data_IF_742429824940
#
_entry.id   IF_742429824940
#
_cell.length_a   1.000
_cell.length_b   1.000
_cell.length_c   1.000
_cell.angle_alpha   90.00
_cell.angle_beta   90.00
_cell.angle_gamma   90.00
#
_symmetry.space_group_name_H-M   'P 1'
#
loop_
_entity.id
_entity.type
_entity.pdbx_description
1 polymer ?
#
# COMPACT_ATOMS: atom_id res chain seq x y z
N UNK A 1 3.56 -0.47 -2.98
CA UNK A 1 4.46 -1.82 -3.28
C UNK A 1 5.47 -0.91 -2.59
N UNK A 2 7.11 -1.76 -1.87
CA UNK A 2 8.29 -1.36 -1.79
C UNK A 2 8.48 -2.69 -0.56
N UNK A 3 10.34 -2.16 -0.22
CA UNK A 3 10.85 -3.39 0.55
C UNK A 3 10.88 -2.58 2.08
N UNK A 4 10.91 -1.08 2.07
CA UNK A 4 10.51 -0.55 3.25
C UNK A 4 10.25 0.76 2.40
N UNK A 5 9.27 1.29 4.11
CA UNK A 5 8.59 2.53 4.31
C UNK A 5 7.19 2.20 3.73
N UNK A 6 7.06 1.28 3.22
CA UNK A 6 5.10 1.52 2.31
C UNK A 6 4.55 1.61 3.56
N UNK A 7 4.21 1.52 4.96
CA UNK A 7 2.96 2.03 5.83
C UNK A 7 3.36 3.21 6.21
N UNK A 8 4.74 3.81 6.58
CA UNK A 8 5.11 5.37 6.16
C UNK A 8 4.39 5.67 5.27
N UNK A 9 4.36 5.59 4.26
CA UNK A 9 4.27 6.18 3.01
C UNK A 9 2.48 6.70 3.35
N UNK A 10 2.07 5.38 3.41
CA UNK A 10 0.42 5.49 3.68
C UNK A 10 -0.16 6.42 4.19
N UNK A 11 0.70 6.01 5.91
CA UNK A 11 0.09 6.79 6.70
C UNK A 11 0.74 8.60 6.75
N UNK A 12 1.45 8.51 5.54
CA UNK A 12 1.90 10.32 5.85
C UNK A 12 0.49 10.90 4.75
N UNK A 13 0.62 10.02 4.02
CA UNK A 13 -0.93 9.94 2.68
C UNK A 13 -1.95 10.12 3.53
N UNK A 14 -2.53 9.76 4.19
CA UNK A 14 -3.82 9.34 5.31
C UNK A 14 -4.14 10.71 5.92
N UNK A 15 -2.93 10.74 6.27
CA UNK A 15 -2.96 12.28 7.37
C UNK A 15 -3.09 13.59 6.15
N UNK A 16 -1.96 13.37 5.22
CA UNK A 16 -2.15 14.95 4.54
C UNK A 16 -4.13 15.16 3.67
N UNK A 17 -4.43 14.25 3.17
CA UNK A 17 -5.77 13.95 2.87
C UNK A 17 -7.03 14.00 3.69
N UNK A 18 -6.55 13.41 4.78
CA UNK A 18 -7.47 14.07 6.25
C UNK A 18 -7.39 15.05 6.53
N UNK A 19 -6.34 16.20 6.44
CA UNK A 19 -6.30 17.34 7.04
C UNK A 19 -6.79 18.33 6.03
N UNK A 20 -7.08 17.79 5.06
CA UNK A 20 -7.83 18.51 3.32
C UNK A 20 -8.83 18.73 3.44
N UNK A 21 -9.50 17.18 4.54
CA UNK A 21 -11.13 17.60 4.66
C UNK A 21 -11.60 16.24 4.17
N UNK A 22 -10.44 15.55 3.49
CA UNK A 22 -11.72 14.27 2.72
C UNK A 22 -11.62 13.14 3.83
N UNK A 23 -12.40 12.06 3.65
CA UNK A 23 -12.76 10.62 4.50
C UNK A 23 -11.89 9.82 3.47
N UNK A 24 -10.88 8.87 4.26
CA UNK A 24 -9.73 8.01 4.43
C UNK A 24 -9.51 6.92 4.76
N UNK A 25 -9.68 6.03 4.34
CA UNK A 25 -9.76 4.08 4.56
C UNK A 25 -8.37 4.39 4.23
N UNK A 26 -7.28 3.10 5.20
CA UNK A 26 -5.99 2.80 5.25
C UNK A 26 -5.87 1.45 5.47
N UNK A 27 -5.41 0.62 4.85
CA UNK A 27 -5.54 -0.76 4.92
C UNK A 27 -3.63 -1.55 4.99
N UNK A 28 -2.91 -1.32 6.15
CA UNK A 28 -1.52 -1.87 6.65
C UNK A 28 -1.45 -3.17 7.26
N UNK A 29 0.01 -3.63 7.20
CA UNK A 29 0.59 -4.97 7.93
C UNK A 29 1.70 -4.23 8.05
N UNK A 30 2.18 -5.40 9.04
CA UNK A 30 1.53 -5.92 10.16
C UNK A 30 1.29 -5.48 11.49
N UNK A 31 -0.26 -5.55 12.02
CA UNK A 31 0.00 -5.12 13.30
C UNK A 31 0.90 -5.52 14.15
N UNK A 32 0.92 -4.47 15.38
CA UNK A 32 1.77 -4.65 16.77
C UNK A 32 0.77 -5.23 17.48
N UNK A 33 -0.39 -4.85 18.51
CA UNK A 33 -1.04 -5.59 19.37
C UNK A 33 -2.32 -6.10 19.13
N UNK A 34 -2.89 -5.02 18.22
CA UNK A 34 -4.39 -5.96 17.46
C UNK A 34 -4.64 -6.09 16.26
N UNK A 35 -5.52 -6.88 15.72
CA UNK A 35 -6.08 -7.04 14.45
C UNK A 35 -6.28 -5.39 13.61
N UNK A 36 -7.06 -5.07 14.41
CA UNK A 36 -8.15 -3.57 14.24
C UNK A 36 -7.17 -2.63 13.48
N UNK A 37 -5.61 -2.44 13.74
CA UNK A 37 -4.53 -1.97 13.55
C UNK A 37 -4.39 -1.81 12.37
N UNK A 38 -4.76 -2.92 11.45
CA UNK A 38 -4.48 -2.90 9.99
C UNK A 38 -5.44 -2.52 9.25
N UNK A 39 -6.87 -2.14 9.72
CA UNK A 39 -8.18 -1.28 9.00
C UNK A 39 -8.64 0.06 9.74
N UNK A 40 -8.22 1.38 9.03
CA UNK A 40 -8.33 2.14 9.83
C UNK A 40 -9.73 2.94 8.45
N UNK A 41 -10.47 3.62 8.80
CA UNK A 41 -11.28 4.30 8.35
C UNK A 41 -11.38 5.76 9.11
N UNK A 42 -11.02 7.02 8.69
CA UNK A 42 -10.53 8.29 9.14
C UNK A 42 -9.93 8.28 10.82
N UNK A 43 -8.92 7.55 10.52
CA UNK A 43 -7.90 7.28 11.45
C UNK A 43 -8.66 6.05 12.96
N UNK A 44 -9.67 5.85 12.62
CA UNK A 44 -9.71 5.22 13.24
C UNK A 44 -10.06 3.93 13.36
N UNK A 45 -9.73 2.76 14.07
CA UNK A 45 -9.42 1.76 13.72
C UNK A 45 -11.09 0.83 13.88
N UNK A 46 -10.98 -0.27 12.92
CA UNK A 46 -12.35 -0.94 12.79
C UNK A 46 -12.70 -1.25 13.82
N UNK A 47 -14.03 -1.31 13.97
CA UNK A 47 -14.27 -2.37 15.84
C UNK A 47 -14.34 -3.45 15.52
N UNK A 48 -14.25 -4.38 16.63
CA UNK A 48 -14.55 -5.75 16.81
C UNK A 48 -15.27 -6.34 16.31
N UNK A 49 -16.74 -5.84 16.77
CA UNK A 49 -17.69 -5.87 16.28
C UNK A 49 -18.20 -6.79 14.36
N UNK A 50 -17.36 -5.34 14.08
CA UNK A 50 -17.00 -5.05 12.35
C UNK A 50 -16.60 -6.16 11.48
N UNK A 51 -15.17 -6.09 12.74
CA UNK A 51 -14.26 -7.53 12.08
C UNK A 51 -15.13 -9.01 11.98
N UNK A 52 -15.91 -9.25 13.20
CA UNK A 52 -16.60 -10.43 13.33
C UNK A 52 -17.35 -10.12 11.88
N UNK A 53 -18.45 -9.69 11.57
CA UNK A 53 -19.35 -9.26 10.80
C UNK A 53 -18.51 -9.84 9.21
N UNK A 54 -17.53 -8.77 9.16
CA UNK A 54 -16.77 -9.00 7.69
C UNK A 54 -16.31 -10.10 7.51
N UNK A 55 -15.89 -11.11 8.59
CA UNK A 55 -14.88 -11.93 8.59
C UNK A 55 -16.28 -13.36 8.43
N UNK A 56 -17.31 -13.37 8.78
CA UNK A 56 -18.12 -14.07 9.07
C UNK A 56 -18.67 -14.00 7.43
N UNK A 57 -18.53 -12.83 6.50
CA UNK A 57 -19.45 -13.04 5.38
C UNK A 57 -18.44 -13.37 4.58
N UNK A 58 -16.67 -12.97 4.63
CA UNK A 58 -16.29 -13.63 4.07
C UNK A 58 -16.49 -15.49 3.88
N UNK A 59 -15.67 -15.67 5.22
CA UNK A 59 -16.25 -17.50 5.33
C UNK A 59 -17.21 -18.10 4.60
N UNK A 60 -19.06 -17.53 4.74
CA UNK A 60 -19.78 -18.13 4.24
C UNK A 60 -19.40 -17.64 3.03
N UNK A 61 -18.93 -17.21 1.67
CA UNK A 61 -19.00 -17.05 0.65
C UNK A 61 -17.76 -18.58 0.62
N UNK A 62 -16.73 -18.52 1.23
CA UNK A 62 -15.32 -19.67 1.33
C UNK A 62 -16.25 -20.86 1.09
N UNK A 63 -16.85 -21.16 2.08
CA UNK A 63 -18.00 -22.53 2.56
C UNK A 63 -18.43 -22.98 1.34
N UNK A 64 -19.59 -22.08 0.83
CA UNK A 64 -21.04 -21.73 0.26
C UNK A 64 -20.12 -22.76 -1.39
N UNK A 65 -18.66 -22.18 -1.38
CA UNK A 65 -17.88 -22.49 -3.59
C UNK A 65 -16.58 -23.49 -2.69
N UNK A 66 -16.43 -23.81 -1.28
CA UNK A 66 -15.38 -24.82 -1.36
C UNK A 66 -14.18 -24.06 -1.24
N UNK A 67 -13.83 -23.02 -1.18
CA UNK A 67 -12.48 -22.52 -1.88
C UNK A 67 -11.98 -21.94 -0.05
N UNK A 68 -10.62 -22.39 -0.18
CA UNK A 68 -9.53 -21.96 1.19
C UNK A 68 -8.27 -20.91 0.39
N UNK A 69 -7.98 -19.65 1.25
CA UNK A 69 -7.69 -18.81 1.19
C UNK A 69 -6.97 -19.01 2.76
N UNK A 70 -5.80 -18.02 2.68
CA UNK A 70 -4.91 -17.43 3.87
C UNK A 70 -5.17 -16.30 4.72
N UNK A 71 -4.75 -16.01 5.58
CA UNK A 71 -5.00 -15.18 6.50
C UNK A 71 -5.12 -13.97 6.00
N UNK A 72 -3.83 -13.34 5.24
CA UNK A 72 -3.90 -12.11 4.46
C UNK A 72 -4.83 -11.80 3.71
N UNK A 73 -5.28 -12.87 2.67
CA UNK A 73 -6.33 -12.80 1.78
C UNK A 73 -7.37 -12.42 2.08
N UNK A 74 -7.50 -13.26 3.43
CA UNK A 74 -9.23 -12.60 4.27
C UNK A 74 -8.78 -11.32 5.00
N UNK A 75 -7.77 -11.03 5.26
CA UNK A 75 -8.18 -9.60 5.90
C UNK A 75 -7.87 -9.13 5.03
N UNK A 76 -7.41 -8.85 3.64
CA UNK A 76 -7.94 -7.86 2.36
C UNK A 76 -9.18 -8.17 2.48
N UNK A 77 -9.83 -8.70 2.09
CA UNK A 77 -11.27 -8.53 1.93
C UNK A 77 -11.95 -8.28 2.91
N UNK A 78 -11.90 -8.53 4.40
CA UNK A 78 -12.29 -7.81 5.40
C UNK A 78 -12.18 -6.53 5.61
N UNK A 79 -10.88 -6.37 5.07
CA UNK A 79 -10.86 -4.45 5.37
C UNK A 79 -11.77 -3.53 3.56
N UNK A 80 -11.51 -4.42 2.50
CA UNK A 80 -12.41 -4.17 1.15
C UNK A 80 -13.67 -4.38 1.62
N UNK A 81 -14.60 -4.96 2.19
CA UNK A 81 -15.56 -4.94 2.25
C UNK A 81 -16.25 -3.79 3.42
N UNK A 82 -15.32 -3.61 4.31
CA UNK A 82 -15.16 -2.46 5.68
C UNK A 82 -15.60 -0.96 4.39
N UNK A 83 -14.32 -1.16 3.85
CA UNK A 83 -14.39 0.26 2.93
C UNK A 83 -15.27 0.39 2.00
N UNK A 84 -15.95 -0.45 1.28
CA UNK A 84 -16.84 -0.71 0.09
C UNK A 84 -18.44 0.11 1.53
N UNK A 85 -18.47 -0.34 2.02
CA UNK A 85 -19.71 0.06 3.24
C UNK A 85 -19.60 1.57 3.58
N UNK A 86 -18.01 1.66 4.37
CA UNK A 86 -17.88 3.23 5.06
C UNK A 86 -17.86 4.45 3.60
N UNK A 87 -17.58 4.16 2.09
CA UNK A 87 -17.43 4.55 1.21
C UNK A 87 -16.48 5.47 1.10
N UNK A 88 -15.21 5.61 1.93
CA UNK A 88 -14.03 6.73 2.24
C UNK A 88 -13.78 7.46 0.30
N UNK A 89 -13.84 8.63 0.37
CA UNK A 89 -13.03 9.43 -0.77
C UNK A 89 -11.84 9.01 -1.33
N UNK A 90 -10.92 8.64 -0.50
CA UNK A 90 -9.55 8.08 -0.33
C UNK A 90 -9.54 6.62 0.20
N UNK A 91 -8.50 5.56 -0.73
CA UNK A 91 -8.20 3.87 -0.42
C UNK A 91 -6.73 4.23 0.06
N UNK A 92 -6.08 3.74 0.95
CA UNK A 92 -4.49 3.73 0.75
C UNK A 92 -4.06 1.98 1.35
N UNK A 93 -4.06 1.52 0.34
CA UNK A 93 -4.06 0.01 0.31
C UNK A 93 -2.02 -0.15 0.66
N UNK A 94 -1.86 -0.98 1.40
CA UNK A 94 -0.25 -1.37 1.49
C UNK A 94 -0.34 -2.86 0.99
N UNK A 95 0.61 -3.46 0.11
CA UNK A 95 1.08 -4.73 -0.27
C UNK A 95 1.54 -4.97 0.96
N UNK A 96 1.06 -6.62 1.22
CA UNK A 96 1.82 -7.40 2.02
C UNK A 96 3.41 -8.05 1.65
N UNK A 97 3.33 -8.61 0.61
CA UNK A 97 4.37 -8.92 0.23
C UNK A 97 4.27 -8.98 -1.74
N UNK A 98 5.75 -8.41 -1.79
CA UNK A 98 5.82 -8.00 -3.29
C UNK A 98 5.34 -7.23 -3.77
N UNK A 99 4.24 -7.74 -4.67
CA UNK A 99 3.09 -7.00 -5.37
C UNK A 99 2.39 -7.58 -6.49
N UNK A 100 2.94 -7.87 -7.35
CA UNK A 100 2.10 -8.71 -8.40
C UNK A 100 0.79 -9.88 -8.15
N UNK A 101 1.13 -10.61 -6.77
CA UNK A 101 0.59 -11.49 -6.60
C UNK A 101 0.09 -11.27 -4.92
N UNK A 102 0.36 -10.45 -4.67
CA UNK A 102 -0.25 -9.86 -3.69
C UNK A 102 -1.79 -9.12 -3.28
N UNK A 103 -2.70 -10.02 -2.57
CA UNK A 103 -4.02 -10.02 -2.44
C UNK A 103 -4.59 -8.77 -2.54
N UNK A 104 -4.12 -7.33 -1.89
CA UNK A 104 -4.19 -6.06 -2.49
C UNK A 104 -4.12 -5.72 -3.76
N UNK A 105 -3.83 -6.33 -4.99
CA UNK A 105 -3.62 -6.20 -6.10
C UNK A 105 -4.81 -6.70 -7.01
N UNK A 106 -5.71 -7.37 -6.55
CA UNK A 106 -6.91 -7.33 -6.85
C UNK A 106 -7.68 -5.73 -7.51
N UNK A 107 -7.94 -5.31 -6.43
CA UNK A 107 -8.40 -3.65 -6.87
C UNK A 107 -7.52 -2.84 -7.90
N UNK A 108 -8.25 -2.20 -8.27
CA UNK A 108 -7.92 -1.44 -9.38
C UNK A 108 -7.39 0.00 -9.26
N UNK A 109 -6.42 -0.10 -8.59
CA UNK A 109 -6.00 1.68 -7.40
C UNK A 109 -5.76 2.50 -8.87
N UNK A 110 -6.29 4.04 -8.63
CA UNK A 110 -5.57 4.96 -9.47
C UNK A 110 -4.58 5.38 -9.57
N UNK A 111 -3.51 5.03 -8.42
CA UNK A 111 -2.28 5.33 -8.47
C UNK A 111 -1.85 4.42 -7.99
N UNK A 112 -0.48 4.03 -8.62
CA UNK A 112 0.36 2.80 -8.25
C UNK A 112 1.49 3.61 -7.24
N UNK A 113 2.26 2.63 -6.22
CA UNK A 113 3.14 3.53 -5.44
C UNK A 113 4.13 2.51 -4.98
N UNK A 114 5.66 3.23 -5.79
CA UNK A 114 6.75 1.81 -5.10
C UNK A 114 7.70 2.87 -4.55
N UNK A 115 7.88 2.37 -3.24
CA UNK A 115 8.71 3.29 -2.16
C UNK A 115 10.33 2.96 -2.61
N UNK A 116 10.95 1.86 -2.43
CA UNK A 116 11.81 1.10 -2.78
C UNK A 116 12.19 -0.44 -3.19
N UNK A 117 12.99 -0.36 -3.98
CA UNK A 117 13.66 -2.25 -4.21
C UNK A 117 14.94 -2.58 -3.56
N UNK A 118 14.74 -3.32 -2.29
CA UNK A 118 16.33 -3.91 -2.01
C UNK A 118 16.14 -5.60 -1.60
N UNK A 119 17.33 -6.31 -1.51
CA UNK A 119 16.86 -7.64 -0.95
C UNK A 119 16.14 -7.99 0.26
N UNK A 120 15.04 -8.43 0.27
CA UNK A 120 13.88 -8.75 1.38
C UNK A 120 13.26 -10.27 0.43
N UNK A 121 12.82 -10.90 1.82
CA UNK A 121 12.17 -12.20 1.45
C UNK A 121 12.40 -12.90 0.00
N UNK A 122 13.92 -13.00 -0.44
CA UNK A 122 14.55 -13.71 -0.95
C UNK A 122 13.95 -15.34 -1.62
N UNK A 123 13.39 -15.97 -0.68
CA UNK A 123 12.93 -17.04 -1.00
C UNK A 123 11.57 -17.30 -1.55
N UNK A 124 10.96 -16.05 -2.04
CA UNK A 124 9.47 -15.62 -2.43
C UNK A 124 9.60 -14.97 -3.55
N UNK A 125 10.16 -13.70 -3.69
CA UNK A 125 10.53 -12.80 -4.03
C UNK A 125 11.27 -12.52 -5.48
N UNK A 126 12.61 -14.14 -5.00
CA UNK A 126 13.76 -14.22 -5.47
C UNK A 126 15.23 -13.99 -5.30
N UNK A 127 16.12 -14.11 -5.99
CA UNK A 127 17.29 -14.22 -5.64
C UNK A 127 17.83 -12.63 -6.59
N UNK A 128 17.42 -11.67 -7.24
CA UNK A 128 17.55 -10.60 -7.74
C UNK A 128 16.72 -9.83 -7.49
N UNK A 129 17.40 -8.40 -7.82
CA UNK A 129 16.67 -6.85 -7.84
C UNK A 129 16.10 -7.17 -8.83
N UNK A 130 16.15 -7.61 -9.89
CA UNK A 130 15.51 -7.44 -10.88
C UNK A 130 14.01 -8.34 -11.05
N UNK A 131 14.16 -9.64 -10.40
CA UNK A 131 13.16 -10.10 -9.71
C UNK A 131 11.80 -9.44 -8.61
N UNK A 132 12.83 -9.26 -7.85
CA UNK A 132 11.61 -8.59 -6.85
C UNK A 132 11.53 -6.75 -7.25
N UNK A 133 11.85 -6.13 -8.23
CA UNK A 133 11.44 -5.30 -8.70
C UNK A 133 10.61 -5.61 -10.04
N UNK A 134 10.38 -6.60 -10.71
CA UNK A 134 9.25 -7.00 -11.08
C UNK A 134 7.96 -7.73 -10.63
N UNK A 135 8.17 -7.94 -9.28
CA UNK A 135 7.11 -8.48 -8.42
C UNK A 135 6.39 -7.39 -7.78
N UNK A 136 7.31 -6.36 -7.61
CA UNK A 136 6.81 -4.87 -6.90
C UNK A 136 5.94 -4.45 -8.27
N UNK A 137 6.37 -3.97 -9.46
CA UNK A 137 6.06 -3.14 -10.26
C UNK A 137 4.94 -4.03 -10.82
N UNK A 138 4.24 -5.03 -10.98
CA UNK A 138 3.12 -5.72 -11.24
C UNK A 138 1.92 -5.37 -10.21
N UNK A 139 2.26 -4.36 -9.50
CA UNK A 139 0.57 -3.42 -8.90
C UNK A 139 0.74 -2.57 -10.27
N UNK A 140 1.33 -2.31 -10.67
CA UNK A 140 0.62 -1.37 -11.80
C UNK A 140 -0.21 -2.17 -12.95
N UNK A 141 -1.05 -1.31 -13.35
CA UNK A 141 -2.16 -1.55 -14.41
C UNK A 141 -1.89 -1.09 -15.82
N UNK A 142 -2.42 -1.15 -16.35
CA UNK A 142 -1.83 -0.63 -17.85
C UNK A 142 -2.52 1.06 -17.94
N UNK A 143 -1.63 1.86 -18.21
CA UNK A 143 -1.91 3.07 -18.28
C UNK A 143 -1.74 4.21 -17.16
N UNK A 144 -1.57 2.99 -15.88
CA UNK A 144 -2.21 3.72 -14.44
C UNK A 144 -0.63 4.20 -14.37
N UNK A 145 -1.18 5.29 -13.97
CA UNK A 145 -0.17 6.34 -12.93
C UNK A 145 1.21 5.75 -12.15
N UNK A 146 2.30 5.75 -12.16
CA UNK A 146 3.09 4.99 -10.85
C UNK A 146 3.67 5.92 -10.45
N UNK A 147 3.99 6.50 -9.86
CA UNK A 147 4.95 7.10 -8.86
C UNK A 147 6.19 6.00 -7.99
N UNK A 148 7.36 6.36 -7.99
CA UNK A 148 8.35 5.74 -7.24
C UNK A 148 9.34 6.73 -6.99
N UNK A 149 10.71 6.34 -5.76
CA UNK A 149 11.12 7.04 -5.27
C UNK A 149 12.34 6.06 -5.22
N UNK A 150 13.46 5.85 -6.15
CA UNK A 150 14.45 5.32 -6.28
C UNK A 150 14.98 5.15 -7.72
N UNK A 151 16.83 5.66 -7.74
CA UNK A 151 17.14 5.41 -8.33
C UNK A 151 18.06 4.10 -8.96
N UNK A 152 17.37 3.16 -9.25
CA UNK A 152 17.34 2.19 -9.93
C UNK A 152 16.92 1.27 -10.89
N UNK A 153 17.90 1.01 -11.87
CA UNK A 153 17.76 0.75 -13.16
C UNK A 153 16.98 -0.37 -13.32
N UNK A 154 16.62 -1.54 -12.39
CA UNK A 154 15.95 -2.53 -12.55
C UNK A 154 14.60 -2.22 -11.94
N UNK A 155 14.08 -1.33 -11.50
CA UNK A 155 13.22 -0.83 -10.91
C UNK A 155 12.41 -0.11 -11.96
N UNK A 156 13.24 0.92 -12.60
CA UNK A 156 12.85 1.70 -13.76
C UNK A 156 12.71 0.58 -15.04
N UNK A 157 13.29 -0.24 -15.61
CA UNK A 157 12.84 -1.18 -16.83
C UNK A 157 11.45 -2.04 -16.32
N UNK A 158 11.12 -2.49 -14.83
CA UNK A 158 10.27 -2.83 -14.16
C UNK A 158 8.85 -2.54 -14.59
N UNK A 159 9.33 -0.94 -13.81
CA UNK A 159 7.96 0.20 -14.41
C UNK A 159 7.80 0.31 -15.52
N UNK A 160 8.69 0.42 -16.53
CA UNK A 160 8.43 0.96 -17.87
C UNK A 160 7.92 -0.14 -18.43
N UNK A 161 8.07 -1.55 -18.47
CA UNK A 161 7.07 -3.03 -19.01
C UNK A 161 5.89 -2.98 -18.71
N UNK A 162 4.98 -1.59 -17.55
CA UNK A 162 4.11 -2.30 -17.02
C UNK A 162 3.26 -0.42 -17.22
N UNK A 163 3.97 0.66 -17.52
CA UNK A 163 3.11 1.94 -17.66
C UNK A 163 4.60 2.70 -18.36
N UNK A 164 3.58 3.52 -19.33
CA UNK A 164 4.76 4.27 -20.00
C UNK A 164 4.51 5.67 -19.01
N UNK A 165 3.64 5.57 -18.09
CA UNK A 165 2.96 7.14 -17.19
C UNK A 165 3.76 6.84 -15.76
N UNK A 166 4.88 6.80 -15.85
CA UNK A 166 5.58 6.75 -14.46
C UNK A 166 5.98 8.29 -14.42
N UNK A 167 6.30 8.49 -12.64
CA UNK A 167 7.03 9.43 -12.50
C UNK A 167 8.39 8.63 -11.01
N UNK A 168 9.76 9.53 -11.57
CA UNK A 168 10.38 9.14 -10.45
C UNK A 168 10.61 10.64 -9.68
N UNK A 169 10.03 10.64 -8.15
CA UNK A 169 10.07 11.49 -7.52
C UNK A 169 11.28 12.03 -7.19
N UNK A 170 12.54 11.22 -6.88
CA UNK A 170 13.71 11.72 -6.96
C UNK A 170 14.72 13.16 -7.56
N UNK A 171 14.30 12.49 -8.95
CA UNK A 171 14.53 12.78 -10.65
C UNK A 171 14.02 14.33 -10.60
N UNK A 172 12.85 14.32 -10.53
CA UNK A 172 11.35 15.32 -10.76
C UNK A 172 11.55 16.43 -9.82
N UNK A 173 11.81 16.61 -8.57
CA UNK A 173 12.14 16.90 -6.83
C UNK A 173 13.41 17.38 -6.94
N UNK A 174 14.54 16.81 -7.77
CA UNK A 174 16.06 17.13 -7.49
C UNK A 174 16.43 18.54 -6.65
N UNK A 175 16.60 18.43 -5.25
CA UNK A 175 17.04 20.22 -4.63
C UNK A 175 15.97 20.18 -3.60
N UNK A 176 15.22 19.43 -3.36
CA UNK A 176 14.13 18.76 -2.47
C UNK A 176 14.84 18.54 -0.58
N UNK A 177 14.93 19.83 -0.08
CA UNK A 177 15.84 19.75 1.50
C UNK A 177 14.90 20.13 2.35
N UNK A 178 15.03 18.76 3.55
CA UNK A 178 14.07 18.83 4.91
C UNK A 178 14.97 18.97 5.96
N UNK A 179 15.08 20.32 6.61
CA UNK A 179 15.31 20.40 7.94
C UNK A 179 14.21 20.08 9.24
N UNK A 180 14.55 19.48 10.26
CA UNK A 180 14.22 19.17 11.62
C UNK A 180 14.84 20.29 12.21
N UNK A 181 13.49 20.97 12.33
CA UNK A 181 13.14 22.29 13.21
C UNK A 181 12.87 21.64 15.02
N UNK A 182 14.18 21.05 15.51
CA UNK A 182 13.98 20.53 16.87
C UNK A 182 13.72 21.05 18.44
N UNK A 183 13.53 22.53 17.82
CA UNK A 183 12.79 23.04 18.97
C UNK A 183 11.49 23.57 18.87
N UNK A 184 10.60 23.21 17.43
CA UNK A 184 9.54 23.66 17.16
C UNK A 184 8.89 22.36 17.11
N UNK A 185 9.40 21.09 17.17
CA UNK A 185 9.00 19.72 16.42
C UNK A 185 8.39 19.84 14.92
N UNK A 186 9.01 20.53 13.99
CA UNK A 186 8.63 21.07 12.73
C UNK A 186 9.41 20.21 12.03
N UNK A 187 9.13 19.92 10.98
CA UNK A 187 10.09 19.93 9.29
C UNK A 187 9.74 21.13 8.66
N UNK A 188 10.84 21.24 7.93
CA UNK A 188 10.88 22.72 6.93
C UNK A 188 11.13 22.23 5.92
N UNK A 189 10.69 22.29 4.84
CA UNK A 189 10.77 21.45 3.71
C UNK A 189 10.84 22.49 2.51
N UNK A 190 12.34 22.51 1.80
CA UNK A 190 12.30 23.97 1.16
C UNK A 190 12.30 23.40 -0.19
N UNK A 191 11.46 23.77 -1.16
CA UNK A 191 11.63 23.03 -2.69
C UNK A 191 12.41 24.30 -3.86
#
# INVERSE_FOLDING_TARGET
AGTNGKGSTATFLENIFFAAGYSVAKFTSPHILRFNERILVNKEMISDEDVVKYCEAVMNVLEENGLQINFFEIATFVALLYFKEKNPDFIFLETGLGGRYDATNIVKSTIAAITNVSFDHVALLGNSLEKIADRKAGIIKNGQLCIYAQNLAELEEAVKRETDNSVNVLEKYKGFQAELDNQNYKTIVTV
#
